data_IF_452302875914
#
_entry.id   IF_452302875914
#
_cell.length_a   1.000
_cell.length_b   1.000
_cell.length_c   1.000
_cell.angle_alpha   90.00
_cell.angle_beta   90.00
_cell.angle_gamma   90.00
#
_symmetry.space_group_name_H-M   'P 1'
#
loop_
_entity.id
_entity.type
_entity.pdbx_description
1 polymer ?
#
# COMPACT_ATOMS: atom_id res chain seq x y z
N UNK A 1 -8.71 -8.41 -12.15
CA UNK A 1 -8.00 -7.78 -11.45
C UNK A 1 -6.38 -8.10 -12.02
N UNK A 2 -6.07 -7.35 -13.03
CA UNK A 2 -5.17 -8.16 -14.09
C UNK A 2 -3.82 -8.11 -13.36
N UNK A 3 -3.09 -9.17 -14.07
CA UNK A 3 -1.59 -9.07 -13.39
C UNK A 3 -0.70 -7.90 -14.39
N UNK A 4 0.13 -7.87 -13.29
CA UNK A 4 1.51 -6.42 -13.53
C UNK A 4 1.82 -6.83 -14.74
N UNK A 5 2.16 -5.58 -15.77
CA UNK A 5 2.03 -5.80 -16.61
C UNK A 5 3.98 -6.07 -16.98
N UNK A 6 4.28 -6.72 -17.73
CA UNK A 6 5.80 -7.04 -17.71
C UNK A 6 6.30 -5.86 -18.15
N UNK A 7 5.79 -5.14 -19.25
CA UNK A 7 6.54 -3.95 -19.84
C UNK A 7 6.60 -2.82 -19.29
N UNK A 8 5.97 -2.39 -17.94
CA UNK A 8 5.46 -1.44 -17.33
C UNK A 8 6.77 -1.85 -15.94
N UNK A 9 6.69 -3.63 -15.71
CA UNK A 9 7.16 -3.36 -14.03
C UNK A 9 8.61 -4.72 -14.56
N UNK A 10 8.93 -4.96 -15.53
CA UNK A 10 9.52 -5.91 -15.61
C UNK A 10 9.95 -7.58 -14.75
N UNK A 11 11.48 -7.39 -13.92
CA UNK A 11 11.70 -8.16 -13.06
C UNK A 11 10.49 -7.88 -12.10
N UNK A 12 10.01 -7.22 -11.63
CA UNK A 12 9.35 -7.04 -10.17
C UNK A 12 8.12 -8.00 -10.53
N UNK A 13 7.85 -8.27 -11.78
CA UNK A 13 6.71 -9.15 -12.03
C UNK A 13 7.18 -10.49 -10.98
N UNK A 14 8.11 -10.85 -11.62
CA UNK A 14 8.67 -12.27 -10.94
C UNK A 14 8.69 -12.27 -9.51
N UNK A 15 9.18 -11.14 -8.90
CA UNK A 15 9.22 -11.36 -7.16
C UNK A 15 8.36 -11.84 -6.78
N UNK A 16 9.34 -13.33 -5.70
CA UNK A 16 8.83 -14.27 -5.45
C UNK A 16 7.55 -14.22 -4.00
N UNK A 17 6.18 -15.33 -3.65
CA UNK A 17 5.91 -15.00 -2.58
C UNK A 17 6.84 -15.46 -1.07
N UNK A 18 7.82 -15.89 -1.20
CA UNK A 18 9.21 -16.76 -0.13
C UNK A 18 9.72 -15.52 0.32
N UNK A 19 10.23 -14.46 -0.53
CA UNK A 19 11.02 -13.31 -0.52
C UNK A 19 10.15 -12.40 0.18
N UNK A 20 8.94 -12.37 -0.31
CA UNK A 20 8.26 -10.90 0.60
C UNK A 20 7.18 -11.49 1.96
N UNK A 21 7.21 -12.94 1.65
CA UNK A 21 6.84 -13.34 3.14
C UNK A 21 8.38 -13.26 4.32
N UNK A 22 9.56 -13.65 3.95
CA UNK A 22 11.05 -12.89 4.31
C UNK A 22 10.36 -12.07 4.68
N UNK A 23 10.91 -11.12 4.14
CA UNK A 23 10.81 -9.10 4.00
C UNK A 23 9.59 -8.90 5.35
N UNK A 24 8.37 -9.05 4.94
CA UNK A 24 7.46 -8.90 6.04
C UNK A 24 7.62 -9.48 7.53
N UNK A 25 8.16 -10.59 8.01
CA UNK A 25 8.21 -11.71 8.51
C UNK A 25 9.65 -10.30 9.79
N UNK A 26 10.70 -10.02 8.81
CA UNK A 26 11.75 -9.34 9.14
C UNK A 26 11.20 -7.90 9.67
N UNK A 27 10.15 -7.13 9.01
CA UNK A 27 9.95 -6.04 8.96
C UNK A 27 8.61 -6.54 10.58
N UNK A 28 7.83 -7.37 10.60
CA UNK A 28 7.01 -7.31 11.87
C UNK A 28 7.60 -7.48 13.02
N UNK A 29 9.14 -8.53 13.13
CA UNK A 29 10.11 -8.57 14.04
C UNK A 29 10.27 -6.77 14.55
N UNK A 30 10.82 -6.74 13.87
CA UNK A 30 11.47 -5.39 14.02
C UNK A 30 10.99 -4.23 14.47
N UNK A 31 9.20 -4.07 13.81
CA UNK A 31 8.60 -2.77 13.98
C UNK A 31 7.50 -3.12 14.88
N UNK A 32 6.90 -4.40 14.84
CA UNK A 32 5.80 -5.24 15.58
C UNK A 32 5.88 -5.87 17.44
N UNK A 33 7.68 -6.49 17.29
CA UNK A 33 7.73 -7.23 18.25
C UNK A 33 7.14 -8.83 18.00
N UNK A 34 7.20 -9.31 16.29
CA UNK A 34 6.29 -10.34 16.10
C UNK A 34 7.19 -11.39 15.77
N UNK A 35 7.95 -12.12 16.67
CA UNK A 35 9.00 -13.41 15.91
C UNK A 35 8.75 -14.16 15.34
N UNK A 36 9.41 -14.82 14.51
CA UNK A 36 9.14 -16.07 13.60
C UNK A 36 7.57 -16.23 13.00
N UNK A 37 7.32 -15.19 12.35
CA UNK A 37 5.74 -15.18 12.13
C UNK A 37 5.67 -15.65 10.83
N UNK A 38 5.12 -16.81 10.75
CA UNK A 38 4.60 -18.05 9.57
C UNK A 38 3.66 -16.69 8.78
N UNK A 39 4.09 -16.88 7.41
CA UNK A 39 3.09 -16.39 6.44
C UNK A 39 3.07 -16.77 5.04
N UNK A 40 1.70 -16.10 4.46
CA UNK A 40 1.57 -16.42 2.99
C UNK A 40 0.96 -14.92 2.49
N UNK A 41 1.45 -15.12 1.14
CA UNK A 41 1.13 -13.77 0.32
C UNK A 41 -0.37 -13.56 -0.42
N UNK A 42 -1.42 -12.82 0.53
CA UNK A 42 -3.08 -13.71 -0.13
C UNK A 42 -3.23 -12.42 -1.13
N UNK A 43 -3.06 -11.28 -1.48
CA UNK A 43 -2.86 -11.16 -2.76
C UNK A 43 -1.71 -9.88 -3.60
N UNK A 44 -1.98 -10.13 -4.67
CA UNK A 44 -1.25 -9.05 -5.65
C UNK A 44 -1.75 -8.04 -6.44
N UNK A 45 -1.56 -7.11 -6.23
CA UNK A 45 -2.78 -5.92 -6.97
C UNK A 45 -1.49 -4.90 -7.88
N UNK A 46 -2.18 -5.30 -9.03
CA UNK A 46 -1.11 -4.01 -10.36
C UNK A 46 -2.22 -2.78 -10.05
N UNK A 47 -1.61 -1.71 -9.88
CA UNK A 47 -2.08 -0.43 -9.96
C UNK A 47 -1.29 0.42 -11.17
N UNK A 48 -1.32 1.55 -11.73
CA UNK A 48 -1.05 2.07 -12.43
C UNK A 48 0.37 2.47 -12.52
N UNK A 49 1.32 2.44 -11.42
CA UNK A 49 2.75 3.24 -11.01
C UNK A 49 3.34 1.92 -9.77
N UNK A 50 2.87 0.84 -9.26
CA UNK A 50 3.05 -0.03 -8.21
C UNK A 50 2.39 -1.51 -8.04
N UNK A 51 3.21 -2.15 -7.95
CA UNK A 51 2.57 -3.20 -7.87
C UNK A 51 2.57 -3.57 -5.99
N UNK A 52 1.52 -3.54 -5.47
CA UNK A 52 0.87 -4.08 -4.02
C UNK A 52 0.68 -5.35 -3.65
N UNK A 53 1.56 -5.79 -2.68
CA UNK A 53 1.59 -7.27 -2.27
C UNK A 53 0.85 -7.53 -1.05
N UNK A 54 0.13 -7.74 -0.59
CA UNK A 54 -0.75 -8.14 0.38
C UNK A 54 -0.15 -9.52 1.00
N UNK A 55 0.10 -9.49 2.38
CA UNK A 55 0.95 -10.61 3.11
C UNK A 55 0.59 -10.80 4.44
N UNK A 56 -0.20 -11.98 4.34
CA UNK A 56 -0.44 -12.10 5.84
C UNK A 56 0.43 -12.62 6.42
N UNK A 57 0.79 -12.30 8.15
CA UNK A 57 1.84 -13.09 9.01
C UNK A 57 0.13 -13.34 10.21
N UNK A 58 0.33 -14.50 10.76
CA UNK A 58 -0.63 -15.35 11.94
C UNK A 58 -1.51 -13.88 12.14
N UNK A 59 -1.26 -13.20 12.57
CA UNK A 59 -2.53 -12.16 13.60
C UNK A 59 -2.46 -10.67 12.72
N UNK A 60 -1.26 -9.95 11.94
CA UNK A 60 -1.38 -9.03 11.28
C UNK A 60 -1.37 -9.11 9.47
N UNK A 61 -1.84 -7.93 8.85
CA UNK A 61 -1.37 -8.06 7.29
C UNK A 61 -0.68 -7.24 7.00
N UNK A 62 0.47 -6.93 6.23
CA UNK A 62 1.28 -5.73 5.59
C UNK A 62 0.72 -5.95 4.48
N UNK A 63 1.40 -5.06 4.41
CA UNK A 63 1.26 -4.00 2.38
C UNK A 63 2.69 -3.84 2.23
N UNK A 64 3.13 -4.35 1.34
CA UNK A 64 4.36 -4.10 0.71
C UNK A 64 4.14 -3.77 -1.09
N UNK A 65 4.42 -2.37 -1.02
CA UNK A 65 4.19 -1.84 -2.18
C UNK A 65 5.23 -1.05 -2.92
N UNK A 66 5.88 -2.15 -4.39
CA UNK A 66 6.99 -1.71 -5.16
C UNK A 66 6.63 -0.44 -6.41
N UNK A 67 7.51 0.27 -6.43
CA UNK A 67 7.14 1.24 -7.27
C UNK A 67 7.84 0.79 -8.81
N UNK A 68 6.87 0.98 -9.87
CA UNK A 68 7.28 0.76 -11.57
C UNK A 68 8.69 1.18 -11.58
N UNK A 69 9.40 2.19 -10.90
CA UNK A 69 10.43 2.49 -11.22
C UNK A 69 11.87 1.85 -10.14
N UNK A 70 11.11 0.43 -9.34
CA UNK A 70 12.29 0.11 -8.45
C UNK A 70 12.90 -0.86 -9.47
N UNK A 71 13.21 -0.93 -10.99
CA UNK A 71 14.49 -1.74 -11.47
C UNK A 71 14.81 -1.20 -12.49
N UNK A 72 15.72 -1.86 -13.11
CA UNK A 72 16.86 -1.02 -14.51
C UNK A 72 17.95 0.12 -13.56
N UNK A 73 17.52 1.16 -14.71
CA UNK A 73 17.75 2.70 -13.90
C UNK A 73 16.81 2.64 -13.80
N UNK A 74 15.67 2.73 -13.05
CA UNK A 74 14.53 3.53 -12.97
C UNK A 74 14.52 4.60 -11.24
N UNK A 75 15.09 3.54 -10.68
CA UNK A 75 15.31 3.95 -9.27
C UNK A 75 16.41 5.36 -9.21
N UNK A 76 16.20 6.55 -10.09
CA UNK A 76 17.28 7.50 -9.95
C UNK A 76 16.69 8.37 -8.52
N UNK A 77 17.82 9.24 -8.06
CA UNK A 77 17.85 10.27 -7.00
C UNK A 77 16.54 10.86 -7.09
N UNK A 78 15.81 11.21 -7.64
CA UNK A 78 14.38 12.03 -7.71
C UNK A 78 13.23 10.96 -7.24
N UNK A 79 13.48 9.74 -8.19
CA UNK A 79 12.41 8.63 -7.67
C UNK A 79 12.91 8.15 -5.93
N UNK A 80 13.81 8.04 -5.39
CA UNK A 80 13.92 7.38 -4.17
C UNK A 80 13.55 9.01 -3.32
N UNK A 81 13.58 9.87 -3.59
CA UNK A 81 13.26 11.03 -2.55
C UNK A 81 11.67 11.44 -2.80
N UNK A 82 11.11 11.12 -4.38
CA UNK A 82 9.54 10.61 -4.54
C UNK A 82 8.88 9.92 -3.28
N UNK A 83 9.35 9.20 -3.28
CA UNK A 83 9.37 7.65 -2.03
C UNK A 83 9.12 8.37 -0.63
N UNK A 84 10.30 8.61 -0.26
CA UNK A 84 10.34 9.60 1.19
C UNK A 84 9.49 10.20 1.27
N UNK A 85 9.61 11.53 0.21
CA UNK A 85 8.44 12.25 -0.03
C UNK A 85 7.18 11.65 0.37
N UNK A 86 6.69 10.91 -0.34
CA UNK A 86 4.75 10.28 0.11
C UNK A 86 5.01 9.49 1.48
N UNK A 87 6.15 9.26 1.66
CA UNK A 87 5.81 8.47 3.35
C UNK A 87 6.33 9.79 4.41
N UNK A 88 6.38 11.35 4.22
CA UNK A 88 6.52 12.06 4.74
C UNK A 88 5.13 12.79 4.59
N UNK A 89 4.50 12.77 3.38
CA UNK A 89 3.02 13.32 3.33
C UNK A 89 2.12 12.30 3.87
N UNK A 90 1.94 10.97 3.94
CA UNK A 90 1.28 10.10 4.77
C UNK A 90 1.48 10.45 6.51
N UNK A 91 2.69 10.39 7.38
CA UNK A 91 2.77 10.51 8.10
C UNK A 91 2.18 12.23 8.59
N UNK A 92 2.02 13.18 7.92
CA UNK A 92 1.66 14.54 8.02
C UNK A 92 0.34 14.12 7.89
N UNK A 93 -0.20 13.88 6.92
CA UNK A 93 -1.53 13.78 6.87
C UNK A 93 -2.35 12.81 8.36
N UNK A 94 -1.97 11.86 8.42
CA UNK A 94 -2.28 10.68 10.06
C UNK A 94 -1.85 11.69 11.33
N UNK A 95 -0.97 12.54 11.39
CA UNK A 95 -0.68 12.83 12.18
C UNK A 95 -1.60 14.53 12.39
N UNK A 96 -2.17 15.12 11.39
CA UNK A 96 -2.84 16.71 11.50
C UNK A 96 -4.39 16.22 11.05
N UNK A 97 -4.60 14.67 10.62
CA UNK A 97 -6.28 14.58 10.24
C UNK A 97 -7.09 13.46 10.61
N UNK A 98 -7.66 13.13 10.67
CA UNK A 98 -8.86 11.98 11.51
C UNK A 98 -8.84 10.81 10.15
N UNK A 99 -8.20 11.25 8.97
CA UNK A 99 -8.02 10.30 7.40
C UNK A 99 -7.25 9.03 8.00
N UNK A 100 -8.48 7.99 8.18
CA UNK A 100 -7.71 6.45 7.78
C UNK A 100 -6.47 6.46 6.72
N UNK A 101 -5.43 6.96 6.92
CA UNK A 101 -4.31 6.69 6.00
C UNK A 101 -3.68 5.12 6.53
N UNK A 102 -2.88 4.75 5.57
CA UNK A 102 -1.54 3.00 6.38
C UNK A 102 -0.84 4.06 7.48
N UNK A 103 -0.96 3.63 8.29
CA UNK A 103 0.97 3.24 8.99
C UNK A 103 1.67 3.36 8.34
N UNK A 104 3.00 3.32 8.16
CA UNK A 104 4.08 3.28 7.45
C UNK A 104 4.96 2.85 8.81
N UNK A 105 5.67 1.31 8.42
CA UNK A 105 6.92 0.61 9.27
C UNK A 105 7.66 0.74 8.54
N UNK A 106 8.15 0.13 7.26
CA UNK A 106 9.68 0.86 6.79
C UNK A 106 9.39 1.40 5.30
N UNK A 107 10.82 1.37 5.23
CA UNK A 107 11.08 2.42 3.56
C UNK A 107 12.41 1.88 3.30
N UNK A 108 12.56 1.05 1.95
CA UNK A 108 14.28 0.84 1.50
C UNK A 108 13.56 1.33 0.09
N UNK A 109 14.61 2.32 -0.79
CA UNK A 109 15.03 3.07 -1.69
C UNK A 109 16.08 2.37 -2.96
N UNK A 110 16.77 1.19 -1.66
CA UNK A 110 17.50 0.43 -2.73
C UNK A 110 16.91 -1.14 -3.03
N UNK A 111 17.87 -1.95 -3.49
CA UNK A 111 17.37 -3.27 -4.05
C UNK A 111 18.04 -4.38 -3.10
N UNK A 112 18.94 -3.46 -2.32
CA UNK A 112 19.87 -4.40 -1.45
C UNK A 112 19.07 -4.94 0.00
N UNK A 113 17.73 -6.04 -0.50
CA UNK A 113 16.87 -6.86 0.43
C UNK A 113 16.32 -8.11 0.02
N UNK A 114 15.35 -8.37 0.88
CA UNK A 114 14.77 -9.76 0.07
C UNK A 114 13.91 -10.35 -0.87
N UNK A 115 13.76 -9.20 -1.44
CA UNK A 115 12.94 -9.36 -2.60
C UNK A 115 13.89 -8.53 -3.90
N UNK A 116 14.73 -7.90 -3.63
CA UNK A 116 15.27 -7.20 -4.36
C UNK A 116 14.98 -6.22 -5.41
N UNK A 117 14.16 -5.19 -4.33
CA UNK A 117 13.67 -3.92 -5.31
C UNK A 117 13.33 -3.32 -4.13
N UNK A 118 13.51 -1.63 -4.47
CA UNK A 118 12.61 -0.79 -3.31
C UNK A 118 11.35 -1.17 -2.82
N UNK A 119 11.24 -0.81 -1.84
CA UNK A 119 9.59 -0.80 -1.24
C UNK A 119 9.17 0.23 -0.22
N UNK A 120 8.33 0.10 -0.17
CA UNK A 120 6.93 0.39 1.15
C UNK A 120 6.51 -0.05 2.13
N UNK A 121 6.34 -0.54 3.07
CA UNK A 121 5.64 -1.52 4.12
C UNK A 121 5.12 -0.45 4.76
N UNK A 122 3.74 -0.83 4.71
CA UNK A 122 2.91 -0.16 5.43
C UNK A 122 1.96 -1.39 5.86
N UNK A 123 0.82 -1.07 7.10
CA UNK A 123 -0.25 -1.97 7.49
C UNK A 123 -1.40 -2.16 6.58
N UNK A 124 -2.27 -3.35 6.94
CA UNK A 124 -3.48 -3.40 5.81
C UNK A 124 -4.28 -2.53 6.48
N UNK A 125 -4.88 -1.49 5.60
CA UNK A 125 -6.48 -1.03 5.81
C UNK A 125 -7.65 -1.90 5.41
N UNK A 126 -8.72 -2.52 5.68
CA UNK A 126 -9.60 -3.25 5.15
C UNK A 126 -10.58 -2.41 4.72
N UNK A 127 -11.02 -2.52 3.58
CA UNK A 127 -11.85 -1.78 2.47
C UNK A 127 -12.68 -2.66 1.39
N UNK A 128 -13.53 -1.35 0.75
CA UNK A 128 -13.75 -1.92 -0.31
C UNK A 128 -13.62 -0.74 -1.44
N UNK A 129 -13.64 -0.80 -3.02
CA UNK A 129 -12.80 0.36 -3.67
C UNK A 129 -14.27 1.06 -3.48
N UNK A 130 -14.50 2.65 -4.07
CA UNK A 130 -15.73 2.79 -4.59
C UNK A 130 -16.39 2.67 -5.45
N UNK A 131 -15.68 1.67 -6.78
CA UNK A 131 -15.70 1.23 -8.11
C UNK A 131 -16.32 0.00 -7.95
N UNK A 132 -16.21 -1.00 -7.37
CA UNK A 132 -16.79 -2.44 -7.02
C UNK A 132 -18.10 -2.01 -6.13
N UNK A 133 -18.83 -1.27 -5.17
CA UNK A 133 -19.64 -0.69 -4.30
C UNK A 133 -20.47 0.09 -4.93
N UNK A 134 -20.27 1.14 -5.72
CA UNK A 134 -20.89 2.35 -6.38
C UNK A 134 -21.86 1.57 -7.45
N UNK A 135 -21.48 0.92 -8.20
CA UNK A 135 -23.06 -0.41 -8.87
C UNK A 135 -23.24 -1.21 -8.17
N UNK A 136 -23.10 -2.00 -7.15
CA UNK A 136 -23.64 -3.31 -6.42
C UNK A 136 -24.71 -2.67 -5.84
N UNK A 137 -25.80 -3.98 -6.11
CA UNK A 137 -27.01 -4.21 -5.72
C UNK A 137 -27.56 -5.70 -4.97
N UNK A 138 -26.42 -5.71 -4.62
CA UNK A 138 -26.66 -6.67 -3.47
C UNK A 138 -26.41 -6.73 -2.00
N UNK A 139 -26.15 -4.73 -1.74
CA UNK A 139 -26.01 -4.08 -0.39
C UNK A 139 -27.39 -4.42 0.65
N UNK A 140 -27.32 -4.49 1.68
CA UNK A 140 -28.40 -4.02 2.56
C UNK A 140 -28.76 -2.53 2.52
N UNK A 141 -28.22 -1.76 2.04
CA UNK A 141 -28.34 -0.27 2.26
C UNK A 141 -29.16 0.06 0.93
N UNK A 142 -29.68 1.33 0.94
CA UNK A 142 -30.57 1.86 -0.58
C UNK A 142 -29.17 2.22 -1.50
N UNK A 143 -29.28 2.02 -2.65
CA UNK A 143 -28.44 2.34 -3.33
C UNK A 143 -27.64 4.17 -3.47
N UNK A 144 -28.42 4.87 -3.36
CA UNK A 144 -28.53 6.27 -3.40
C UNK A 144 -28.18 6.99 -1.76
N UNK A 145 -28.49 6.18 -0.79
CA UNK A 145 -28.15 6.65 0.68
C UNK A 145 -26.86 5.83 0.64
N UNK A 146 -26.24 4.63 0.39
CA UNK A 146 -24.80 4.27 0.06
C UNK A 146 -23.97 5.67 -0.41
N UNK A 147 -24.47 5.91 -1.81
CA UNK A 147 -23.45 6.93 -2.74
C UNK A 147 -23.19 8.38 -2.23
N UNK A 148 -24.68 8.57 -1.36
CA UNK A 148 -24.68 10.14 -0.60
C UNK A 148 -23.76 10.01 0.81
N UNK A 149 -23.53 8.63 1.28
CA UNK A 149 -22.73 8.31 2.66
C UNK A 149 -21.08 8.57 1.62
N UNK A 150 -21.17 8.28 0.70
CA UNK A 150 -19.58 8.44 0.46
C UNK A 150 -19.11 9.64 -0.33
N UNK A 151 -20.05 10.17 -0.56
CA UNK A 151 -19.75 11.50 -1.28
C UNK A 151 -19.75 12.81 -0.45
N UNK A 152 -20.46 12.31 0.98
CA UNK A 152 -20.48 12.80 2.04
C UNK A 152 -19.20 12.46 3.07
N UNK A 153 -18.66 11.75 3.13
CA UNK A 153 -17.06 11.40 3.12
C UNK A 153 -15.91 11.33 2.78
N UNK A 154 -16.13 11.75 1.47
CA UNK A 154 -14.99 12.19 0.51
C UNK A 154 -15.05 13.66 0.63
N UNK A 155 -16.49 14.53 1.12
CA UNK A 155 -16.18 16.25 0.88
C UNK A 155 -15.42 16.14 2.81
N UNK A 156 -16.10 15.44 3.58
CA UNK A 156 -15.14 15.71 4.35
C UNK A 156 -13.94 15.18 4.76
N UNK A 157 -13.61 14.16 4.20
CA UNK A 157 -11.80 14.16 3.99
C UNK A 157 -11.53 15.51 2.66
N UNK A 158 -11.64 15.81 2.10
CA UNK A 158 -11.34 17.04 1.45
C UNK A 158 -11.12 18.70 2.45
N UNK A 159 -12.20 18.63 2.95
CA UNK A 159 -12.38 19.94 3.87
C UNK A 159 -10.91 19.54 5.10
N UNK A 160 -10.93 18.49 5.51
CA UNK A 160 -9.72 18.20 6.46
C UNK A 160 -8.00 18.41 5.34
N UNK A 161 -8.45 18.18 4.24
CA UNK A 161 -6.87 18.40 3.38
C UNK A 161 -6.51 19.96 3.44
N UNK A 162 -8.05 20.60 3.06
CA UNK A 162 -7.48 21.81 2.78
C UNK A 162 -7.42 22.74 3.90
N UNK A 163 -7.12 21.83 5.21
CA UNK A 163 -6.35 22.47 6.48
C UNK A 163 -5.07 22.33 6.52
N UNK A 164 -4.55 21.36 5.95
CA UNK A 164 -2.99 20.85 5.64
C UNK A 164 -2.18 22.04 4.95
N UNK A 165 -1.29 22.75 5.85
CA UNK A 165 0.10 23.72 5.29
C UNK A 165 1.19 23.10 5.25
N UNK A 166 2.02 22.91 4.67
CA UNK A 166 3.33 22.54 4.01
C UNK A 166 4.42 23.70 3.30
#
# INVERSE_FOLDING_TARGET
MDDPDPETFGPLVAITAESLVLLASNIANRCLHLPNSSGKLVARISGSYNITHVVELESVKLVIRVPATGWGSGMTPPAAHAMESQVATIRLIRSKTTIPVPEIYAIDTTDNNEIGAPYLCMNFIPGKLVSEVWFDHSGTLPREELRLRILTSLSRIMAQFSCLTF
#
